data_IF_668900513037
#
_entry.id   IF_668900513037
#
_cell.length_a   1.000
_cell.length_b   1.000
_cell.length_c   1.000
_cell.angle_alpha   90.00
_cell.angle_beta   90.00
_cell.angle_gamma   90.00
#
_symmetry.space_group_name_H-M   'P 1'
#
loop_
_entity.id
_entity.type
_entity.pdbx_description
1 polymer ?
#
# COMPACT_ATOMS: atom_id res chain seq x y z
N UNK A 1 -16.42 8.28 -28.97
CA UNK A 1 -15.74 9.15 -27.68
C UNK A 1 -14.31 9.86 -28.05
N UNK A 2 -14.37 10.74 -27.16
CA UNK A 2 -13.07 11.94 -27.24
C UNK A 2 -12.18 11.04 -27.28
N UNK A 3 -11.04 10.31 -27.88
CA UNK A 3 -9.71 9.63 -27.56
C UNK A 3 -8.93 10.65 -27.13
N UNK A 4 -8.59 10.05 -25.78
CA UNK A 4 -7.58 10.57 -24.50
C UNK A 4 -5.89 9.78 -24.79
N UNK A 5 -5.02 11.05 -24.72
CA UNK A 5 -3.45 10.59 -24.96
C UNK A 5 -2.84 11.26 -23.74
N UNK A 6 -2.34 10.27 -23.17
CA UNK A 6 -1.52 11.01 -22.01
C UNK A 6 0.21 10.94 -22.45
N UNK A 7 0.56 12.13 -22.19
CA UNK A 7 2.29 11.96 -22.40
C UNK A 7 3.09 12.56 -21.50
N UNK A 8 3.77 11.78 -20.91
CA UNK A 8 5.01 11.64 -19.79
C UNK A 8 6.38 11.20 -20.11
N UNK A 9 7.33 11.68 -19.73
CA UNK A 9 8.46 11.14 -20.35
C UNK A 9 9.42 12.21 -18.62
N UNK A 10 11.06 12.18 -18.79
CA UNK A 10 11.61 12.57 -17.61
C UNK A 10 11.51 14.27 -17.77
N UNK A 11 11.94 14.75 -16.85
CA UNK A 11 12.23 16.07 -16.60
C UNK A 11 12.80 16.49 -17.83
N UNK A 12 12.38 17.70 -17.91
CA UNK A 12 13.20 18.72 -19.27
C UNK A 12 13.25 17.64 -20.75
N UNK A 13 12.64 16.39 -20.73
CA UNK A 13 12.20 16.09 -22.12
C UNK A 13 11.41 16.11 -22.90
N UNK A 14 10.74 17.60 -22.81
CA UNK A 14 10.15 18.65 -24.00
C UNK A 14 8.50 17.81 -24.05
N UNK A 15 8.29 17.19 -22.98
CA UNK A 15 6.47 16.97 -22.87
C UNK A 15 5.50 18.05 -22.99
N UNK A 16 6.01 19.03 -22.21
CA UNK A 16 5.37 20.49 -22.38
C UNK A 16 4.36 20.73 -24.10
N UNK A 17 5.93 20.63 -24.97
CA UNK A 17 5.88 21.21 -26.45
C UNK A 17 5.61 20.05 -26.94
N UNK A 18 5.35 18.44 -26.36
CA UNK A 18 4.40 18.13 -27.53
C UNK A 18 3.12 17.84 -27.22
N UNK A 19 2.74 18.19 -25.98
CA UNK A 19 1.01 18.66 -25.27
C UNK A 19 0.48 19.43 -26.28
N UNK A 20 1.30 20.87 -26.46
CA UNK A 20 1.03 21.57 -26.62
C UNK A 20 0.88 21.73 -28.47
N UNK A 21 2.00 21.07 -29.11
CA UNK A 21 1.57 20.70 -30.56
C UNK A 21 0.11 19.41 -30.91
N UNK A 22 0.41 19.02 -29.95
CA UNK A 22 -0.65 17.80 -30.35
C UNK A 22 -2.25 18.21 -29.94
N UNK A 23 -2.17 19.37 -29.03
CA UNK A 23 -3.70 20.18 -28.80
C UNK A 23 -3.72 21.08 -30.17
N UNK A 24 -3.09 21.49 -30.84
CA UNK A 24 -3.11 22.30 -31.78
C UNK A 24 -3.98 21.49 -33.26
N UNK A 25 -2.82 20.64 -33.30
CA UNK A 25 -3.25 19.53 -34.61
C UNK A 25 -4.28 18.01 -34.68
N UNK A 26 -4.95 17.64 -32.70
CA UNK A 26 -5.60 16.98 -32.70
C UNK A 26 -6.72 17.86 -32.11
N UNK A 27 -7.58 18.83 -32.19
CA UNK A 27 -8.40 19.39 -31.36
C UNK A 27 -9.28 18.53 -31.15
N UNK A 28 -10.23 17.34 -31.52
CA UNK A 28 -10.72 16.55 -30.85
C UNK A 28 -10.18 15.72 -30.39
N UNK A 29 -8.78 15.80 -29.76
CA UNK A 29 -8.29 14.74 -28.56
C UNK A 29 -8.42 15.36 -27.09
N UNK A 30 -8.80 14.65 -26.43
CA UNK A 30 -7.96 15.08 -24.99
C UNK A 30 -6.60 14.61 -24.67
N UNK A 31 -5.45 15.32 -24.96
CA UNK A 31 -4.24 15.32 -24.68
C UNK A 31 -3.56 16.17 -23.29
N UNK A 32 -3.31 15.30 -22.42
CA UNK A 32 -2.16 16.07 -21.43
C UNK A 32 -0.91 15.40 -21.08
N UNK A 33 -0.52 16.40 -20.30
CA UNK A 33 0.48 15.29 -19.03
C UNK A 33 0.34 15.21 -17.74
N UNK A 34 -0.79 15.57 -16.98
CA UNK A 34 -0.87 15.36 -16.00
C UNK A 34 -2.29 14.10 -15.62
N UNK A 35 -1.62 13.48 -15.09
CA UNK A 35 -2.73 12.02 -14.80
C UNK A 35 -3.68 12.09 -14.34
N UNK A 36 -3.57 13.41 -13.57
CA UNK A 36 -4.63 13.87 -12.38
C UNK A 36 -6.05 14.08 -13.47
N UNK A 37 -5.67 14.47 -14.27
CA UNK A 37 -6.95 15.62 -15.53
C UNK A 37 -7.14 13.84 -15.66
N UNK A 38 -6.53 12.91 -15.76
CA UNK A 38 -7.64 11.52 -16.47
C UNK A 38 -8.94 11.20 -15.56
N UNK A 39 -8.11 11.58 -14.10
CA UNK A 39 -9.36 10.59 -13.23
C UNK A 39 -9.60 8.98 -13.58
N UNK A 40 -10.44 8.50 -13.66
CA UNK A 40 -10.57 7.10 -13.66
C UNK A 40 -10.60 6.45 -14.83
N UNK A 41 -10.79 7.45 -15.78
CA UNK A 41 -9.82 6.87 -17.37
C UNK A 41 -9.18 6.66 -17.82
N UNK A 42 -8.40 5.29 -18.38
CA UNK A 42 -7.40 5.28 -19.52
C UNK A 42 -7.25 5.58 -20.53
N UNK A 43 -6.02 6.13 -20.45
CA UNK A 43 -5.75 6.65 -22.14
C UNK A 43 -6.08 6.18 -22.90
N UNK A 44 -6.53 6.31 -23.89
CA UNK A 44 -6.10 5.51 -25.43
C UNK A 44 -5.56 5.08 -25.63
N UNK A 45 -4.03 6.14 -25.55
CA UNK A 45 -2.95 6.35 -25.56
C UNK A 45 -1.33 6.83 -25.30
N UNK A 46 -1.05 6.04 -24.72
CA UNK A 46 0.78 6.85 -23.96
C UNK A 46 1.87 7.02 -24.57
N UNK A 47 2.31 8.73 -24.87
CA UNK A 47 3.28 8.89 -25.45
C UNK A 47 4.41 8.93 -24.69
N UNK A 48 5.38 8.40 -24.23
CA UNK A 48 6.36 8.34 -23.96
C UNK A 48 8.33 9.28 -24.66
N UNK A 49 7.92 10.46 -23.89
CA UNK A 49 8.54 11.31 -24.84
C UNK A 49 9.85 11.63 -23.98
N UNK A 50 11.15 11.34 -24.68
CA UNK A 50 12.46 11.39 -24.28
C UNK A 50 13.43 12.45 -25.03
N UNK A 51 14.82 12.98 -24.51
CA UNK A 51 15.25 13.90 -25.38
C UNK A 51 16.39 13.25 -26.12
N UNK A 52 16.10 13.41 -27.44
CA UNK A 52 17.48 13.28 -28.26
C UNK A 52 18.73 13.44 -27.70
N UNK A 53 18.80 13.99 -26.42
CA UNK A 53 20.12 14.69 -25.84
C UNK A 53 21.08 13.25 -25.41
N UNK A 54 20.39 12.61 -24.94
CA UNK A 54 21.21 11.20 -24.83
C UNK A 54 20.13 9.57 -24.65
N UNK A 55 20.76 8.73 -24.58
CA UNK A 55 19.89 7.82 -24.44
C UNK A 55 18.82 7.90 -23.41
N UNK A 56 18.14 7.14 -23.30
CA UNK A 56 17.41 6.82 -22.21
C UNK A 56 17.71 6.04 -21.24
N UNK A 57 17.79 6.13 -19.52
CA UNK A 57 18.68 4.88 -19.01
C UNK A 57 16.75 4.30 -18.18
N UNK A 58 17.07 3.23 -17.83
CA UNK A 58 16.03 2.32 -16.76
C UNK A 58 15.45 3.01 -15.95
N UNK A 59 15.53 4.00 -15.20
CA UNK A 59 14.96 5.17 -14.74
C UNK A 59 14.46 5.95 -15.10
N UNK A 60 14.30 6.73 -16.32
CA UNK A 60 13.56 6.57 -17.24
C UNK A 60 12.52 6.45 -17.53
N UNK A 61 12.87 5.04 -17.70
CA UNK A 61 11.97 4.53 -18.43
C UNK A 61 10.35 4.16 -17.59
N UNK A 62 10.86 3.61 -15.89
CA UNK A 62 10.28 3.40 -15.11
C UNK A 62 9.26 4.25 -14.98
N UNK A 63 9.17 5.54 -14.88
CA UNK A 63 8.79 6.68 -15.02
C UNK A 63 7.18 6.38 -15.57
N UNK A 64 7.52 5.75 -17.01
CA UNK A 64 6.72 5.49 -17.96
C UNK A 64 5.93 4.10 -17.48
N UNK A 65 6.51 2.98 -17.02
CA UNK A 65 5.67 2.08 -16.79
C UNK A 65 4.32 2.33 -15.75
N UNK A 66 4.81 3.17 -15.09
CA UNK A 66 3.73 3.02 -14.04
C UNK A 66 2.41 3.43 -14.08
N UNK A 67 2.12 4.00 -15.64
CA UNK A 67 1.18 4.92 -16.58
C UNK A 67 0.60 3.25 -17.43
N UNK A 68 1.44 3.14 -18.08
CA UNK A 68 1.55 2.21 -19.28
C UNK A 68 0.82 0.74 -19.54
N UNK A 69 0.57 0.77 -17.10
CA UNK A 69 -0.11 -0.75 -17.08
C UNK A 69 -1.85 -0.73 -17.07
N UNK A 70 -2.24 0.58 -17.91
CA UNK A 70 -3.69 0.59 -18.18
C UNK A 70 -4.09 1.13 -20.08
N UNK A 71 -3.33 0.82 -20.75
CA UNK A 71 -3.07 1.34 -22.22
C UNK A 71 -2.41 0.36 -22.89
N UNK A 72 -3.20 -0.47 -23.57
CA UNK A 72 -2.45 -1.49 -25.10
C UNK A 72 -1.90 -0.55 -25.84
N UNK A 73 -1.65 0.76 -26.41
CA UNK A 73 -1.09 1.75 -27.19
C UNK A 73 -0.26 2.25 -26.61
N UNK A 74 1.19 2.10 -26.97
CA UNK A 74 2.78 3.11 -26.15
C UNK A 74 3.55 3.36 -27.43
N UNK A 75 3.23 4.79 -27.66
CA UNK A 75 4.06 5.27 -28.59
C UNK A 75 5.66 5.91 -27.72
N UNK A 76 7.01 5.65 -28.55
CA UNK A 76 8.39 5.91 -27.84
C UNK A 76 8.53 7.35 -29.03
N UNK A 77 8.33 8.05 -28.13
CA UNK A 77 8.45 10.03 -28.84
C UNK A 77 10.28 10.33 -28.74
N UNK A 78 11.09 10.35 -29.45
CA UNK A 78 12.43 11.20 -29.03
C UNK A 78 12.09 12.52 -29.43
N UNK A 79 12.25 13.67 -28.53
CA UNK A 79 12.31 15.04 -28.69
C UNK A 79 13.29 15.44 -29.29
N UNK A 80 12.97 16.94 -29.65
CA UNK A 80 14.32 18.03 -29.87
C UNK A 80 15.07 17.67 -30.62
N UNK A 81 14.90 16.79 -32.18
CA UNK A 81 15.54 15.98 -33.58
C UNK A 81 15.99 17.42 -34.02
N UNK A 82 15.48 18.66 -33.69
CA UNK A 82 16.11 19.89 -34.57
C UNK A 82 17.61 20.28 -33.62
N UNK A 83 17.64 20.20 -32.74
CA UNK A 83 18.89 20.53 -32.26
C UNK A 83 19.67 19.29 -32.07
N UNK A 84 19.58 18.09 -32.23
CA UNK A 84 20.76 16.92 -31.90
C UNK A 84 20.77 16.11 -33.56
N UNK A 85 22.00 16.55 -34.08
CA UNK A 85 21.98 15.16 -35.51
C UNK A 85 21.98 14.04 -35.26
N UNK A 86 22.16 13.43 -34.06
CA UNK A 86 22.75 11.79 -34.01
C UNK A 86 21.21 11.56 -33.32
N UNK A 87 20.09 12.05 -33.29
CA UNK A 87 19.10 11.71 -32.76
C UNK A 87 18.51 10.21 -32.95
N UNK A 88 18.77 9.79 -34.33
CA UNK A 88 18.33 8.56 -35.07
C UNK A 88 19.39 7.52 -34.05
N UNK A 89 20.91 7.88 -33.98
CA UNK A 89 21.43 7.11 -33.16
C UNK A 89 20.68 6.51 -31.73
N UNK A 90 20.18 8.21 -30.83
CA UNK A 90 19.41 7.73 -29.56
C UNK A 90 17.88 7.20 -30.19
N UNK A 91 17.39 6.82 -30.84
CA UNK A 91 15.56 6.86 -31.06
C UNK A 91 16.38 4.63 -31.51
N UNK A 92 17.66 4.50 -31.77
CA UNK A 92 17.72 3.14 -32.43
C UNK A 92 18.49 2.08 -30.83
N UNK A 93 19.29 2.91 -30.14
CA UNK A 93 19.51 2.45 -28.86
C UNK A 93 18.78 2.22 -27.81
N UNK A 94 17.41 3.31 -27.95
CA UNK A 94 16.33 3.59 -26.46
C UNK A 94 15.63 2.48 -26.96
N UNK A 95 15.07 1.83 -28.43
CA UNK A 95 14.75 0.53 -28.59
C UNK A 95 15.11 -0.68 -28.59
N UNK A 96 16.53 -0.72 -28.54
CA UNK A 96 17.36 -1.90 -28.32
C UNK A 96 17.50 -2.43 -26.47
N UNK A 97 17.42 -0.90 -25.95
CA UNK A 97 17.52 -1.02 -24.51
C UNK A 97 15.59 -1.26 -23.97
N UNK A 98 15.09 -0.93 -24.67
CA UNK A 98 13.17 -1.37 -24.59
C UNK A 98 13.42 -2.97 -24.34
N UNK A 99 13.45 -3.26 -26.00
CA UNK A 99 12.99 -4.58 -25.59
C UNK A 99 14.33 -5.82 -24.94
N UNK A 100 15.28 -5.02 -24.34
CA UNK A 100 15.52 -5.61 -23.65
C UNK A 100 15.29 -5.88 -22.10
N UNK A 101 14.74 -4.61 -22.02
CA UNK A 101 14.05 -4.64 -20.80
C UNK A 101 13.00 -5.13 -20.31
N UNK A 102 12.19 -5.29 -21.47
CA UNK A 102 10.83 -5.89 -21.78
C UNK A 102 10.20 -6.20 -22.64
N UNK A 103 10.13 -7.46 -22.96
CA UNK A 103 9.64 -8.58 -24.14
C UNK A 103 8.33 -7.59 -25.10
N UNK A 104 7.42 -7.27 -24.33
CA UNK A 104 6.41 -6.48 -23.98
C UNK A 104 6.03 -5.17 -25.05
N UNK A 105 7.46 -4.56 -25.19
CA UNK A 105 7.80 -3.23 -25.86
C UNK A 105 8.82 -3.14 -26.78
N UNK A 106 8.51 -4.84 -27.39
CA UNK A 106 9.89 -4.66 -28.89
C UNK A 106 9.06 -4.07 -30.05
N UNK A 107 8.22 -4.29 -29.99
CA UNK A 107 6.69 -3.34 -30.82
C UNK A 107 6.86 -2.27 -30.85
N UNK A 108 6.97 -1.61 -30.15
CA UNK A 108 6.62 -0.32 -29.94
C UNK A 108 7.11 0.83 -30.81
N UNK A 109 6.14 1.17 -31.72
CA UNK A 109 6.82 2.21 -32.58
C UNK A 109 7.28 3.25 -31.87
N UNK A 110 8.51 4.13 -32.72
CA UNK A 110 9.58 5.21 -32.26
C UNK A 110 9.01 6.27 -33.29
N UNK A 111 8.83 7.39 -32.99
CA UNK A 111 9.40 8.61 -33.67
C UNK A 111 10.06 10.14 -33.18
N UNK A 112 10.44 10.46 -34.35
CA UNK A 112 11.22 11.71 -33.94
C UNK A 112 10.58 13.18 -33.69
N UNK A 113 10.67 13.75 -33.13
CA UNK A 113 9.83 15.25 -32.81
C UNK A 113 10.30 16.23 -32.86
N UNK A 114 10.02 17.25 -33.34
CA UNK A 114 10.39 18.66 -32.62
C UNK A 114 9.51 19.64 -32.61
N UNK A 115 8.43 19.02 -31.31
CA UNK A 115 7.28 20.15 -31.36
C UNK A 115 7.21 21.59 -30.51
N UNK A 116 8.53 21.85 -30.28
CA UNK A 116 8.66 23.80 -29.94
C UNK A 116 10.41 23.96 -30.54
N UNK A 117 10.71 23.74 -31.55
CA UNK A 117 12.17 23.84 -32.10
C UNK A 117 12.54 25.22 -32.11
N UNK A 118 13.85 25.25 -31.04
CA UNK A 118 14.41 26.69 -31.38
C UNK A 118 14.52 27.24 -32.83
N UNK A 119 14.86 26.32 -34.10
CA UNK A 119 14.76 26.69 -35.13
C UNK A 119 14.32 25.66 -36.15
N UNK A 120 13.51 26.18 -36.97
CA UNK A 120 12.97 25.42 -38.17
C UNK A 120 11.53 25.48 -37.48
N UNK A 121 11.02 24.26 -38.78
CA UNK A 121 9.45 23.70 -38.42
C UNK A 121 9.23 23.54 -37.54
N UNK A 122 7.82 23.23 -37.38
CA UNK A 122 7.58 21.86 -35.46
C UNK A 122 7.27 21.07 -36.93
N UNK A 123 8.06 19.72 -36.63
CA UNK A 123 8.50 18.43 -36.88
C UNK A 123 7.00 17.50 -35.54
N UNK A 124 5.90 17.44 -36.08
CA UNK A 124 5.01 16.91 -34.98
C UNK A 124 3.84 15.70 -36.38
N UNK A 125 4.03 16.03 -37.89
CA UNK A 125 3.08 15.50 -38.32
C UNK A 125 3.08 13.70 -38.68
N UNK A 126 4.91 12.81 -38.41
CA UNK A 126 4.72 12.06 -38.62
C UNK A 126 4.27 11.20 -37.15
N UNK A 127 3.78 11.96 -35.95
CA UNK A 127 3.73 11.38 -35.06
C UNK A 127 2.18 11.50 -34.49
N UNK A 128 1.50 12.45 -35.67
CA UNK A 128 -0.04 12.97 -35.61
C UNK A 128 -0.59 11.35 -36.15
N UNK A 129 0.30 11.59 -37.59
CA UNK A 129 -0.64 10.47 -38.39
C UNK A 129 -0.71 9.31 -37.85
N UNK A 130 0.87 8.69 -36.97
CA UNK A 130 0.59 7.20 -36.22
C UNK A 130 -0.18 7.31 -35.22
N UNK A 131 -0.24 8.17 -34.96
CA UNK A 131 -1.26 8.28 -33.51
C UNK A 131 -2.76 8.24 -34.20
N UNK A 132 -3.32 9.28 -35.17
CA UNK A 132 -4.65 8.88 -35.84
C UNK A 132 -4.95 7.48 -36.11
N UNK A 133 -4.03 7.64 -37.03
CA UNK A 133 -3.34 5.78 -37.40
C UNK A 133 -4.35 4.41 -36.75
N UNK A 134 -3.35 4.84 -35.40
CA UNK A 134 -3.51 3.63 -34.48
C UNK A 134 -4.61 4.08 -33.59
N UNK A 135 -5.12 5.27 -33.21
CA UNK A 135 -6.64 5.41 -32.48
C UNK A 135 -7.48 5.18 -33.19
N UNK A 136 -7.63 4.95 -34.79
CA UNK A 136 -8.52 5.22 -35.69
C UNK A 136 -8.72 3.22 -35.94
N UNK A 137 -7.85 2.56 -35.80
CA UNK A 137 -7.64 0.47 -35.80
C UNK A 137 -8.51 0.28 -34.68
N UNK A 138 -8.17 1.11 -33.51
CA UNK A 138 -8.61 0.90 -32.12
C UNK A 138 -10.58 1.47 -31.73
N UNK A 139 -10.76 2.06 -33.26
CA UNK A 139 -12.38 2.97 -33.03
C UNK A 139 -13.32 2.31 -33.79
N UNK A 140 -13.81 1.39 -33.56
CA UNK A 140 -15.02 0.91 -33.67
C UNK A 140 -15.74 0.18 -35.25
N UNK A 141 -16.26 -1.08 -35.34
CA UNK A 141 -17.71 -1.19 -35.42
C UNK A 141 -18.19 -2.02 -34.56
N UNK A 142 -19.48 -1.62 -33.99
CA UNK A 142 -20.86 -2.32 -33.85
C UNK A 142 -20.72 -4.05 -33.10
N UNK A 143 -19.62 -4.34 -32.42
CA UNK A 143 -19.50 -5.66 -31.84
C UNK A 143 -19.17 -4.96 -30.07
N UNK A 144 -19.62 -4.03 -29.80
CA UNK A 144 -19.24 -3.56 -28.30
C UNK A 144 -20.63 -4.48 -27.64
N UNK A 145 -21.53 -5.30 -28.55
CA UNK A 145 -22.65 -6.46 -27.44
C UNK A 145 -21.66 -7.14 -27.45
N UNK A 146 -20.12 -7.66 -27.79
CA UNK A 146 -19.20 -8.76 -27.79
C UNK A 146 -17.93 -7.94 -27.81
N UNK A 147 -17.47 -7.41 -27.46
CA UNK A 147 -16.23 -7.46 -26.40
C UNK A 147 -16.46 -8.63 -25.27
N UNK A 148 -15.62 -9.87 -25.82
CA UNK A 148 -14.78 -10.79 -24.88
C UNK A 148 -14.37 -10.02 -24.15
N UNK A 149 -15.01 -9.96 -22.60
CA UNK A 149 -15.03 -9.93 -21.65
C UNK A 149 -13.47 -11.21 -21.33
N UNK A 150 -12.55 -11.37 -21.14
CA UNK A 150 -11.26 -12.49 -21.13
C UNK A 150 -11.80 -12.47 -19.25
N UNK A 151 -12.53 -13.58 -18.98
CA UNK A 151 -13.36 -13.51 -18.29
C UNK A 151 -12.05 -13.71 -17.27
N UNK A 152 -11.41 -13.32 -15.88
CA UNK A 152 -10.12 -13.42 -15.79
C UNK A 152 -9.93 -14.99 -15.34
N UNK A 153 -9.28 -15.53 -15.30
CA UNK A 153 -9.26 -17.16 -15.13
C UNK A 153 -9.10 -17.00 -13.78
N UNK A 154 -10.21 -18.04 -12.88
CA UNK A 154 -10.40 -18.33 -11.24
C UNK A 154 -8.85 -18.56 -10.53
N UNK A 155 -8.12 -19.27 -11.73
CA UNK A 155 -6.63 -19.46 -10.96
C UNK A 155 -5.93 -18.32 -11.28
N UNK A 156 -5.91 -17.36 -12.07
CA UNK A 156 -4.94 -16.25 -11.54
C UNK A 156 -5.51 -15.11 -10.79
N UNK A 157 -6.68 -14.82 -10.74
CA UNK A 157 -7.79 -14.52 -9.58
C UNK A 157 -7.02 -14.70 -8.20
N UNK A 158 -6.91 -16.16 -7.76
CA UNK A 158 -6.71 -16.75 -6.65
C UNK A 158 -5.39 -16.66 -6.31
N UNK A 159 -4.67 -16.82 -7.09
CA UNK A 159 -3.34 -16.54 -7.19
C UNK A 159 -2.34 -15.02 -6.94
N UNK A 160 -2.93 -14.26 -7.76
CA UNK A 160 -2.94 -13.05 -7.38
C UNK A 160 -3.38 -12.35 -6.04
N UNK A 161 -4.47 -12.78 -6.18
CA UNK A 161 -5.17 -12.86 -4.13
C UNK A 161 -4.18 -13.33 -2.91
N UNK A 162 -4.08 -14.35 -2.97
CA UNK A 162 -3.19 -15.11 -2.20
C UNK A 162 -1.53 -14.80 -2.33
N UNK A 163 -1.09 -13.88 -3.32
CA UNK A 163 0.01 -13.24 -3.70
C UNK A 163 -0.05 -11.94 -2.30
N UNK A 164 -1.01 -11.53 -2.54
CA UNK A 164 -1.46 -10.00 -2.04
C UNK A 164 -2.16 -9.96 -0.58
N UNK A 165 -2.42 -11.36 -0.42
CA UNK A 165 -2.45 -11.75 1.31
C UNK A 165 -1.53 -11.47 1.69
N UNK A 166 -0.46 -12.69 0.95
CA UNK A 166 0.86 -12.75 2.19
C UNK A 166 1.75 -11.41 2.38
N UNK A 167 1.39 -10.74 1.36
CA UNK A 167 2.33 -9.50 1.36
C UNK A 167 1.67 -8.74 2.84
N UNK A 168 0.35 -8.80 2.49
CA UNK A 168 -0.65 -7.61 3.24
C UNK A 168 -0.41 -8.45 4.98
N UNK A 169 -0.70 -9.76 5.29
CA UNK A 169 -0.34 -10.09 6.59
C UNK A 169 1.29 -9.99 6.92
N UNK A 170 1.94 -9.77 6.60
CA UNK A 170 3.51 -9.53 6.53
C UNK A 170 3.58 -8.02 7.26
N UNK A 171 3.18 -7.16 6.23
CA UNK A 171 2.77 -5.87 6.53
C UNK A 171 2.00 -5.61 7.61
N UNK A 172 1.38 -6.01 8.15
CA UNK A 172 0.52 -6.27 9.55
C UNK A 172 1.27 -6.93 10.75
N UNK A 173 1.86 -7.27 10.00
CA UNK A 173 2.96 -7.93 11.65
C UNK A 173 4.39 -7.27 11.82
N UNK A 174 4.51 -6.63 10.42
CA UNK A 174 5.69 -5.48 11.21
C UNK A 174 5.29 -4.68 11.62
N UNK A 175 3.92 -3.71 11.12
CA UNK A 175 3.64 -2.57 12.04
C UNK A 175 3.16 -3.06 13.13
N UNK A 176 2.04 -4.04 13.65
CA UNK A 176 2.08 -4.60 15.22
C UNK A 176 3.17 -4.67 16.16
N UNK A 177 4.06 -5.66 15.46
CA UNK A 177 5.78 -5.40 16.17
C UNK A 177 6.44 -4.69 16.36
N UNK A 178 6.42 -3.56 15.43
CA UNK A 178 7.05 -2.23 15.89
C UNK A 178 6.26 -1.39 16.26
N UNK A 179 5.05 -1.52 16.62
CA UNK A 179 4.06 -0.74 17.73
C UNK A 179 4.34 -0.85 18.90
N UNK A 180 4.41 -2.50 18.76
CA UNK A 180 4.75 -2.95 20.31
C UNK A 180 5.85 -2.80 20.71
N UNK A 181 7.51 -2.35 20.18
CA UNK A 181 8.35 -1.99 20.17
C UNK A 181 8.10 -0.90 21.06
N UNK A 182 8.01 -0.26 20.42
CA UNK A 182 7.74 1.83 20.30
C UNK A 182 6.93 1.74 21.69
N UNK A 183 5.45 1.40 21.78
CA UNK A 183 5.17 1.39 23.23
C UNK A 183 5.20 0.55 24.76
N UNK A 184 6.18 -0.35 24.20
CA UNK A 184 7.55 -1.04 25.23
C UNK A 184 7.84 -0.03 25.94
N UNK A 185 9.05 0.54 24.69
CA UNK A 185 9.70 1.98 24.67
C UNK A 185 9.73 3.17 25.70
N UNK A 186 8.15 3.46 25.48
CA UNK A 186 7.37 4.54 25.98
C UNK A 186 6.61 4.19 27.56
N UNK A 187 6.91 2.88 27.65
CA UNK A 187 6.03 2.47 28.96
C UNK A 187 7.58 2.59 30.00
N UNK A 188 8.12 2.06 29.42
CA UNK A 188 9.58 1.73 30.54
C UNK A 188 10.01 3.26 30.94
N UNK A 189 9.27 4.23 30.42
CA UNK A 189 10.02 6.14 30.66
C UNK A 189 9.09 6.38 31.86
N UNK A 190 7.70 5.85 31.89
CA UNK A 190 6.75 6.48 31.91
C UNK A 190 6.98 6.86 33.83
N UNK A 191 6.29 7.65 34.33
CA UNK A 191 6.51 8.20 35.81
C UNK A 191 5.03 7.72 36.64
N UNK A 192 5.11 7.73 37.99
CA UNK A 192 3.52 6.93 38.45
C UNK A 192 2.69 7.94 38.65
N UNK A 193 2.58 8.29 37.40
CA UNK A 193 1.21 9.88 37.10
C UNK A 193 0.94 9.50 35.49
N UNK A 194 1.28 9.04 34.81
CA UNK A 194 1.14 9.38 33.00
C UNK A 194 0.45 8.14 32.73
N UNK A 195 -0.24 7.53 33.63
CA UNK A 195 -0.88 6.34 33.27
C UNK A 195 -2.11 6.05 31.97
N UNK A 196 -2.98 7.41 32.71
CA UNK A 196 -4.12 7.74 32.15
C UNK A 196 -3.73 8.45 30.68
N UNK A 197 -2.99 9.26 30.19
CA UNK A 197 -2.36 9.84 29.33
C UNK A 197 -1.70 8.41 28.37
N UNK A 198 -1.08 7.63 28.49
CA UNK A 198 -0.51 6.33 27.93
C UNK A 198 -1.56 5.72 27.51
N UNK A 199 -2.47 5.26 28.18
CA UNK A 199 -3.89 5.17 27.77
C UNK A 199 -4.56 5.58 26.45
N UNK A 200 -4.57 6.72 26.60
CA UNK A 200 -5.11 7.77 25.68
C UNK A 200 -4.60 7.92 24.40
N UNK A 201 -2.90 7.60 24.18
CA UNK A 201 -2.12 7.42 23.43
C UNK A 201 -2.12 6.10 22.44
N UNK A 202 -2.66 4.78 23.16
CA UNK A 202 -2.39 3.99 22.64
C UNK A 202 -4.20 3.68 22.41
N UNK A 203 -5.07 4.32 22.56
CA UNK A 203 -6.56 4.26 22.12
C UNK A 203 -6.31 5.17 20.59
N UNK A 204 -5.48 6.34 20.50
CA UNK A 204 -4.78 7.12 19.33
C UNK A 204 -3.97 5.58 18.12
N UNK A 205 -3.48 5.70 18.96
CA UNK A 205 -2.50 4.59 17.88
C UNK A 205 -2.97 3.60 17.45
N UNK A 206 -4.39 2.94 18.11
CA UNK A 206 -5.18 2.02 17.18
C UNK A 206 -5.93 2.24 16.21
N UNK A 207 -6.70 3.47 16.90
CA UNK A 207 -7.58 3.97 15.52
C UNK A 207 -6.69 4.30 14.17
N UNK A 208 -5.64 5.19 14.48
CA UNK A 208 -4.45 5.36 13.54
C UNK A 208 -3.75 4.18 12.57
N UNK A 209 -3.93 2.82 13.65
CA UNK A 209 -3.39 1.26 12.87
C UNK A 209 -4.72 0.97 11.85
N UNK A 210 -6.26 1.66 12.88
CA UNK A 210 -6.80 0.87 11.90
C UNK A 210 -7.45 1.44 10.37
N UNK A 211 -7.40 2.42 10.55
CA UNK A 211 -7.14 3.62 9.48
C UNK A 211 -6.34 3.10 8.58
N UNK A 212 -5.17 2.84 8.72
CA UNK A 212 -3.99 2.46 7.90
C UNK A 212 -4.10 1.35 7.10
N UNK A 213 -4.66 0.53 7.98
CA UNK A 213 -5.06 -1.19 7.84
C UNK A 213 -6.07 -1.03 6.29
N UNK A 214 -7.08 -0.36 6.84
CA UNK A 214 -8.14 -0.13 5.21
C UNK A 214 -7.31 0.54 4.39
N UNK A 215 -6.57 1.52 4.68
CA UNK A 215 -6.31 2.30 3.34
C UNK A 215 -5.03 1.41 2.53
N UNK A 216 -4.37 0.62 3.39
CA UNK A 216 -3.17 -0.41 2.63
C UNK A 216 -4.13 -1.56 1.85
N UNK A 217 -5.08 -1.89 2.85
CA UNK A 217 -5.74 -2.93 2.10
C UNK A 217 -6.87 -2.78 1.09
N UNK A 218 -7.20 -1.69 0.38
CA UNK A 218 -7.83 -0.92 -0.55
C UNK A 218 -7.25 -1.00 -1.52
N UNK A 219 -5.82 0.19 -0.98
CA UNK A 219 -4.97 -0.18 -2.15
C UNK A 219 -4.22 -1.32 -2.81
N UNK A 220 -3.96 -2.08 -2.18
CA UNK A 220 -3.78 -3.58 -2.43
C UNK A 220 -4.52 -4.33 -3.53
N UNK A 221 -6.27 -4.39 -3.17
CA UNK A 221 -6.77 -4.78 -3.70
C UNK A 221 -7.32 -4.24 -4.73
N UNK A 222 -7.28 -2.77 -5.32
CA UNK A 222 -7.67 -1.81 -6.03
C UNK A 222 -6.12 -2.43 -7.42
N UNK A 223 -5.15 -2.30 -6.77
CA UNK A 223 -3.79 -2.89 -7.71
C UNK A 223 -4.08 -4.26 -7.97
N UNK A 224 -4.64 -5.37 -7.42
CA UNK A 224 -5.20 -6.75 -7.75
C UNK A 224 -6.38 -6.63 -8.96
N UNK A 225 -7.19 -5.58 -8.57
CA UNK A 225 -8.47 -5.68 -9.96
C UNK A 225 -7.60 -5.28 -11.05
N UNK A 226 -6.61 -3.92 -11.20
CA UNK A 226 -6.03 -3.65 -12.37
C UNK A 226 -5.39 -5.10 -12.93
N UNK A 227 -4.76 -5.89 -12.11
CA UNK A 227 -3.92 -6.68 -12.79
C UNK A 227 -4.35 -8.03 -13.39
N UNK A 228 -5.78 -8.26 -12.69
CA UNK A 228 -6.19 -9.33 -13.51
C UNK A 228 -7.60 -8.35 -14.23
N UNK A 229 -7.68 -7.16 -15.19
CA UNK A 229 -8.69 -6.73 -15.33
C UNK A 229 -10.01 -6.65 -15.00
N UNK A 230 -10.19 -7.11 -13.42
CA UNK A 230 -11.41 -6.38 -13.20
C UNK A 230 -11.86 -5.40 -13.15
N UNK A 231 -13.28 -4.73 -12.47
CA UNK A 231 -13.97 -3.51 -12.47
C UNK A 231 -13.28 -3.29 -10.75
N UNK A 232 -13.20 -2.16 -10.61
CA UNK A 232 -12.21 -1.45 -9.35
C UNK A 232 -13.36 -2.14 -8.10
N UNK A 233 -12.99 -2.29 -7.04
CA UNK A 233 -13.96 -2.58 -6.14
C UNK A 233 -14.31 -1.40 -5.54
N UNK A 234 -15.94 -0.82 -5.60
CA UNK A 234 -16.41 -0.14 -4.75
C UNK A 234 -16.18 -0.16 -3.20
N UNK A 235 -15.83 1.06 -2.50
CA UNK A 235 -15.51 1.07 -1.13
C UNK A 235 -16.79 0.19 -0.46
N UNK A 236 -16.46 -1.03 -0.09
CA UNK A 236 -17.45 -1.38 0.67
C UNK A 236 -17.66 -0.56 2.12
N UNK A 237 -19.16 -0.45 2.35
CA UNK A 237 -19.28 0.13 3.96
C UNK A 237 -18.33 -0.62 4.99
N UNK A 238 -17.87 0.05 5.81
CA UNK A 238 -17.19 -0.18 7.23
C UNK A 238 -17.97 -1.06 7.75
N UNK A 239 -17.24 -2.63 7.93
CA UNK A 239 -17.99 -3.76 8.80
C UNK A 239 -17.46 -3.96 10.17
N UNK A 240 -16.71 -3.33 10.50
CA UNK A 240 -15.76 -3.75 11.98
C UNK A 240 -15.07 -2.39 12.41
N UNK A 241 -15.96 -1.94 13.27
CA UNK A 241 -15.28 -0.27 14.17
C UNK A 241 -13.73 -0.58 14.36
N UNK A 242 -13.23 0.46 15.40
CA UNK A 242 -11.77 0.44 15.68
C UNK A 242 -11.81 -0.98 16.65
N UNK A 243 -10.65 -1.52 16.77
CA UNK A 243 -10.34 -2.69 17.98
C UNK A 243 -10.52 -1.85 19.51
N UNK A 244 -11.11 -3.12 20.03
CA UNK A 244 -11.20 -2.42 21.53
C UNK A 244 -9.77 -2.45 22.27
N UNK A 245 -9.33 -1.36 23.09
CA UNK A 245 -7.83 -1.49 23.41
C UNK A 245 -7.96 -1.39 24.73
N UNK A 246 -9.49 -0.98 25.52
CA UNK A 246 -9.31 -0.62 26.98
C UNK A 246 -8.89 -2.07 27.78
N UNK A 247 -8.28 -1.19 28.63
CA UNK A 247 -7.44 -2.21 29.81
C UNK A 247 -8.83 -2.79 30.36
N UNK A 248 -9.02 -4.28 30.75
CA UNK A 248 -9.38 -4.76 31.33
C UNK A 248 -9.48 -4.22 33.51
N UNK A 249 -10.73 -3.65 33.79
CA UNK A 249 -10.11 -2.68 35.10
C UNK A 249 -10.00 -4.18 36.48
N UNK A 250 -9.18 -4.36 37.05
CA UNK A 250 -9.26 -3.59 38.33
C UNK A 250 -9.92 -4.12 39.16
N UNK A 251 -10.54 -5.07 39.30
CA UNK A 251 -10.88 -5.90 40.44
C UNK A 251 -9.68 -6.42 41.54
N UNK A 252 -9.26 -7.20 40.99
CA UNK A 252 -8.45 -7.85 41.91
C UNK A 252 -7.13 -7.62 42.52
N UNK A 253 -6.78 -6.66 41.60
CA UNK A 253 -5.31 -5.78 41.90
C UNK A 253 -5.22 -4.81 43.28
N UNK A 254 -6.66 -4.09 43.51
CA UNK A 254 -7.03 -3.58 44.55
C UNK A 254 -7.00 -4.25 45.81
N UNK A 255 -7.66 -5.72 45.72
CA UNK A 255 -7.38 -6.86 46.43
C UNK A 255 -5.93 -7.35 47.21
N UNK A 256 -5.45 -7.47 46.01
CA UNK A 256 -3.77 -7.95 46.14
C UNK A 256 -2.88 -6.66 46.55
N UNK A 257 -2.59 -5.60 46.28
CA UNK A 257 -2.81 -4.40 46.64
C UNK A 257 -2.82 -3.90 47.69
N UNK A 258 -3.92 -4.28 48.55
CA UNK A 258 -4.15 -4.07 50.04
C UNK A 258 -3.26 -5.23 51.05
N UNK A 259 -3.95 -6.40 50.65
CA UNK A 259 -3.29 -7.64 51.24
C UNK A 259 -1.77 -7.67 51.12
N UNK A 260 -1.20 -7.07 50.10
CA UNK A 260 0.87 -6.50 50.07
C UNK A 260 1.10 -5.29 50.81
N UNK A 261 0.11 -4.30 51.02
CA UNK A 261 -0.01 -3.35 51.90
C UNK A 261 -0.03 -3.48 53.11
N UNK A 262 -1.12 -4.88 53.73
CA UNK A 262 -0.68 -5.25 54.87
C UNK A 262 0.12 -6.13 55.36
N UNK A 263 0.59 -6.96 55.18
CA UNK A 263 1.63 -7.63 54.74
C UNK A 263 3.45 -7.34 54.99
N UNK A 264 3.32 -5.82 54.30
CA UNK A 264 4.39 -5.22 54.57
C UNK A 264 4.44 -3.92 55.10
N UNK A 265 3.36 -4.05 55.78
CA UNK A 265 3.18 -3.42 56.98
C UNK A 265 3.65 -3.89 58.14
N UNK A 266 3.04 -5.15 58.16
CA UNK A 266 3.69 -6.09 59.01
C UNK A 266 5.05 -6.39 58.84
N UNK A 267 5.57 -6.73 58.20
CA UNK A 267 7.05 -6.99 58.04
C UNK A 267 7.84 -6.22 58.45
N UNK A 268 7.64 -4.11 58.05
CA UNK A 268 8.82 -3.04 58.07
C UNK A 268 8.37 -3.16 59.95
N UNK A 269 6.96 -3.22 60.13
CA UNK A 269 6.74 -2.75 61.85
C UNK A 269 8.19 -4.14 62.66
N UNK A 270 7.97 -5.59 62.47
CA UNK A 270 8.97 -6.53 62.65
C UNK A 270 10.26 -6.23 62.30
N UNK A 271 10.96 -5.78 61.47
CA UNK A 271 12.43 -5.01 60.76
C UNK A 271 12.94 -3.57 61.49
N UNK A 272 11.67 -2.90 62.01
CA UNK A 272 11.95 -2.07 62.59
C UNK A 272 11.92 -2.05 64.05
N UNK A 273 11.39 -3.29 64.76
CA UNK A 273 11.45 -3.65 66.09
C UNK A 273 12.87 -4.06 66.12
N UNK A 274 13.11 -5.05 65.47
CA UNK A 274 14.50 -5.60 65.63
C UNK A 274 15.48 -4.90 65.31
N UNK A 275 15.92 -3.40 64.32
CA UNK A 275 17.07 -2.83 64.14
C UNK A 275 17.12 -2.02 65.16
N UNK A 276 15.73 -1.26 65.95
CA UNK A 276 15.51 -0.93 67.19
C UNK A 276 16.55 -1.18 68.40
N UNK A 277 15.86 -3.00 68.67
CA UNK A 277 16.75 -3.59 69.62
C UNK A 277 18.34 -3.95 69.58
N UNK A 278 18.51 -3.82 68.01
CA UNK A 278 19.82 -3.98 67.91
C UNK A 278 20.67 -2.86 68.10
N UNK A 279 20.11 -1.12 67.77
CA UNK A 279 20.49 0.02 68.46
C UNK A 279 20.61 0.26 69.35
N UNK A 280 19.37 -0.33 70.39
CA UNK A 280 20.00 -0.14 71.64
C UNK A 280 20.71 -0.83 72.65
N UNK A 281 21.09 -1.81 72.03
CA UNK A 281 22.47 -2.41 72.56
C UNK A 281 23.15 -1.63 72.37
N UNK A 282 24.03 -1.15 71.35
CA UNK A 282 25.02 -0.19 71.25
C UNK A 282 25.04 1.03 71.98
N UNK A 283 24.26 1.88 72.46
CA UNK A 283 24.59 3.09 72.86
C UNK A 283 23.80 3.43 74.32
N UNK A 284 24.20 2.83 75.39
CA UNK A 284 23.84 3.33 76.61
C UNK A 284 23.87 4.18 77.19
N UNK A 285 22.48 5.46 76.93
CA UNK A 285 22.38 6.78 77.22
C UNK A 285 21.96 7.74 76.43
N UNK A 286 21.59 7.47 74.95
CA UNK A 286 20.82 7.94 74.08
C UNK A 286 19.22 7.51 73.58
N UNK A 287 18.64 6.87 74.73
CA UNK A 287 16.95 6.02 74.05
C UNK A 287 16.45 6.54 74.01
N UNK A 288 16.14 8.05 73.89
CA UNK A 288 15.08 8.37 73.38
C UNK A 288 15.21 8.91 71.83
N UNK A 289 16.14 9.46 71.34
CA UNK A 289 16.51 9.46 70.25
C UNK A 289 17.06 8.82 68.87
N UNK A 290 17.68 7.59 69.36
CA UNK A 290 18.00 6.65 68.56
C UNK A 290 16.23 5.56 68.23
N UNK A 291 15.62 5.67 69.16
CA UNK A 291 14.15 5.15 68.71
C UNK A 291 13.66 5.92 67.44
N UNK A 292 13.45 6.88 68.20
CA UNK A 292 13.08 8.00 67.27
C UNK A 292 13.77 7.66 65.52
N UNK A 293 14.87 7.84 65.43
CA UNK A 293 15.49 7.97 64.41
C UNK A 293 15.54 6.52 63.61
N UNK A 294 15.73 5.72 63.94
CA UNK A 294 15.66 4.21 63.91
C UNK A 294 14.14 4.07 62.96
N UNK A 295 13.04 4.12 63.70
CA UNK A 295 11.35 4.07 63.75
C UNK A 295 11.47 4.71 62.14
N UNK A 296 12.17 6.25 62.24
CA UNK A 296 11.57 7.10 60.86
C UNK A 296 12.22 6.25 60.02
N UNK A 297 13.84 5.53 59.94
CA UNK A 297 14.17 5.33 58.87
C UNK A 297 14.27 3.82 58.71
N UNK A 298 13.22 3.61 58.90
CA UNK A 298 12.43 2.11 59.02
C UNK A 298 11.34 2.26 57.93
N UNK A 299 10.63 3.18 58.71
CA UNK A 299 9.05 3.69 58.03
C UNK A 299 9.48 4.11 56.77
N UNK A 300 10.18 4.56 56.55
CA UNK A 300 10.91 5.52 55.10
C UNK A 300 11.20 4.58 54.45
N UNK A 301 12.16 3.46 54.62
CA UNK A 301 12.51 1.61 53.94
C UNK A 301 11.43 0.91 53.69
N UNK A 302 10.39 0.99 54.62
CA UNK A 302 8.84 0.28 54.09
C UNK A 302 8.21 1.14 52.95
N UNK A 303 8.00 2.52 53.23
CA UNK A 303 7.48 3.43 52.05
C UNK A 303 8.35 3.28 50.70
N UNK A 304 9.30 3.33 50.82
CA UNK A 304 10.39 3.03 49.23
C UNK A 304 10.18 1.78 49.12
N UNK A 305 10.26 0.76 49.55
CA UNK A 305 10.03 -0.35 49.13
C UNK A 305 8.72 -0.93 48.50
N UNK A 306 8.31 -0.97 49.31
CA UNK A 306 6.51 -0.74 49.22
C UNK A 306 6.29 0.02 47.35
N UNK A 307 6.80 1.34 47.44
CA UNK A 307 6.84 2.46 46.68
C UNK A 307 7.92 1.55 45.10
N UNK A 308 8.93 1.56 45.01
CA UNK A 308 9.38 0.23 44.42
C UNK A 308 8.88 -0.69 43.94
N UNK A 309 8.24 -1.49 44.78
CA UNK A 309 7.84 -3.03 44.38
C UNK A 309 6.14 -2.37 43.33
N UNK A 310 5.48 -1.71 43.65
CA UNK A 310 4.36 -0.86 43.03
C UNK A 310 5.01 -0.02 42.17
N UNK A 311 5.55 0.08 41.52
CA UNK A 311 5.96 0.52 40.31
C UNK A 311 6.31 -0.49 39.74
N UNK A 312 7.43 -1.23 39.87
CA UNK A 312 7.47 -2.16 39.33
C UNK A 312 6.68 -3.37 38.53
N UNK A 313 5.35 -3.93 39.59
CA UNK A 313 4.21 -4.32 39.48
C UNK A 313 3.87 -3.50 38.34
N UNK A 314 3.36 -2.09 38.36
CA UNK A 314 2.83 -1.21 37.85
C UNK A 314 3.28 -1.62 35.64
N UNK A 315 4.57 -1.53 36.30
CA UNK A 315 5.39 -1.39 34.60
C UNK A 315 5.05 -2.51 34.10
N UNK A 316 4.96 -4.10 35.15
CA UNK A 316 5.08 -5.28 34.21
C UNK A 316 3.61 -5.11 33.99
N UNK A 317 2.70 -4.83 34.21
CA UNK A 317 1.04 -4.74 34.02
C UNK A 317 1.03 -3.79 32.29
N UNK A 318 1.56 -2.48 32.46
CA UNK A 318 1.72 -2.09 31.46
C UNK A 318 2.25 -3.16 30.15
N UNK A 319 3.64 -4.01 30.76
CA UNK A 319 4.37 -4.44 29.78
C UNK A 319 3.43 -5.56 29.28
N UNK A 320 2.53 -6.05 29.65
CA UNK A 320 1.55 -7.70 29.52
C UNK A 320 0.15 -6.57 28.75
N UNK A 321 -0.06 -5.60 29.01
CA UNK A 321 -1.00 -4.80 28.26
C UNK A 321 -0.45 -4.59 26.91
N UNK A 322 0.62 -3.71 26.92
CA UNK A 322 0.94 -3.57 25.57
C UNK A 322 1.06 -4.78 24.53
N UNK A 323 1.25 -5.90 25.15
CA UNK A 323 1.49 -7.57 24.44
C UNK A 323 0.32 -7.51 23.91
N UNK A 324 -1.21 -7.69 24.58
CA UNK A 324 -2.37 -7.76 24.59
C UNK A 324 -2.76 -6.66 23.39
N UNK A 325 -2.77 -5.74 23.18
CA UNK A 325 -3.36 -4.99 22.73
C UNK A 325 -2.52 -4.69 21.19
N UNK A 326 -1.12 -5.03 21.44
CA UNK A 326 -0.39 -5.41 20.11
C UNK A 326 -0.95 -6.80 19.20
N UNK A 327 -1.57 -8.13 20.20
CA UNK A 327 -1.93 -8.71 19.67
C UNK A 327 -3.52 -8.75 19.21
N UNK A 328 -4.35 -8.02 19.66
CA UNK A 328 -5.65 -7.55 19.26
C UNK A 328 -5.46 -6.40 17.90
N UNK A 329 -4.24 -5.38 18.00
CA UNK A 329 -4.25 -4.85 16.66
C UNK A 329 -3.88 -5.63 15.38
N UNK A 330 -3.13 -6.43 15.70
CA UNK A 330 -2.50 -7.66 14.98
C UNK A 330 -3.50 -8.73 14.40
N UNK A 331 -4.49 -9.10 15.04
CA UNK A 331 -5.31 -9.99 14.91
C UNK A 331 -6.78 -9.25 14.01
N UNK A 332 -6.81 -8.04 14.55
CA UNK A 332 -7.90 -6.90 13.94
C UNK A 332 -7.31 -6.73 12.46
N UNK A 333 -5.84 -6.65 12.33
CA UNK A 333 -5.41 -6.42 11.27
C UNK A 333 -5.90 -7.98 10.18
N UNK A 334 -5.27 -8.57 10.25
CA UNK A 334 -5.40 -10.49 10.19
C UNK A 334 -6.71 -10.44 9.56
N UNK A 335 -7.90 -9.92 10.56
CA UNK A 335 -9.15 -10.23 9.98
C UNK A 335 -9.65 -9.76 9.49
N UNK A 336 -9.41 -8.19 9.01
CA UNK A 336 -9.83 -7.28 8.23
C UNK A 336 -8.86 -7.50 6.79
N UNK A 337 -8.10 -8.23 6.90
CA UNK A 337 -7.46 -8.61 5.17
C UNK A 337 -8.42 -9.60 4.70
N UNK A 338 -8.58 -10.65 5.67
CA UNK A 338 -8.90 -11.83 5.18
C UNK A 338 -10.94 -11.55 4.95
N UNK A 339 -10.90 -10.42 5.55
CA UNK A 339 -12.74 -10.25 5.24
C UNK A 339 -12.81 -9.42 3.98
N UNK A 340 -12.12 -8.60 3.80
CA UNK A 340 -11.75 -7.37 2.49
C UNK A 340 -11.51 -8.35 1.74
N UNK A 341 -10.39 -9.39 1.13
CA UNK A 341 -10.01 -10.35 0.31
C UNK A 341 -11.09 -10.84 -0.35
N UNK A 342 -12.27 -11.52 0.27
CA UNK A 342 -13.08 -12.46 0.56
C UNK A 342 -13.97 -11.61 -0.37
N UNK A 343 -14.62 -9.98 0.46
CA UNK A 343 -15.46 -9.49 -0.27
C UNK A 343 -15.22 -9.14 -1.56
N UNK A 344 -13.70 -9.15 -1.88
CA UNK A 344 -13.35 -8.62 -3.43
C UNK A 344 -13.11 -9.87 -4.62
N UNK A 345 -12.99 -11.14 -3.80
CA UNK A 345 -13.23 -12.72 -4.89
C UNK A 345 -14.25 -12.62 -4.84
N UNK A 346 -15.18 -12.95 -3.96
CA UNK A 346 -16.94 -12.91 -4.32
C UNK A 346 -17.70 -11.50 -5.60
N UNK A 347 -17.24 -10.48 -5.17
CA UNK A 347 -17.44 -9.63 -5.96
C UNK A 347 -16.95 -9.81 -7.70
N UNK A 348 -15.70 -10.18 -7.98
CA UNK A 348 -15.02 -10.46 -8.95
C UNK A 348 -15.83 -11.79 -9.60
N UNK A 349 -16.35 -13.02 -8.30
CA UNK A 349 -16.73 -13.92 -8.86
C UNK A 349 -18.32 -13.32 -9.49
N UNK A 350 -18.96 -12.89 -8.79
CA UNK A 350 -20.24 -11.93 -9.44
C UNK A 350 -20.36 -11.66 -10.85
N UNK A 351 -19.21 -10.70 -11.01
CA UNK A 351 -19.19 -9.30 -12.23
C UNK A 351 -18.39 -10.68 -13.71
N UNK A 352 -18.13 -11.93 -13.24
CA UNK A 352 -17.35 -12.78 -14.50
C UNK A 352 -18.56 -13.79 -14.43
N UNK A 353 -19.71 -14.17 -13.29
CA UNK A 353 -20.69 -14.92 -13.78
C UNK A 353 -22.15 -13.91 -14.36
N UNK A 354 -21.97 -12.37 -14.07
CA UNK A 354 -22.69 -11.47 -14.85
C UNK A 354 -22.72 -11.24 -16.63
N UNK A 355 -21.28 -11.32 -16.46
CA UNK A 355 -21.02 -11.65 -18.17
C UNK A 355 -21.43 -12.46 -18.71
N UNK A 356 -22.38 -11.89 -20.05
CA UNK A 356 -23.15 -12.51 -20.84
C UNK A 356 -22.00 -14.02 -21.06
N UNK A 357 -22.63 -15.61 -21.06
CA UNK A 357 -22.05 -16.37 -22.13
C UNK A 357 -21.70 -16.44 -23.26
N UNK A 358 -21.26 -15.99 -23.79
CA UNK A 358 -20.77 -16.25 -25.22
C UNK A 358 -20.76 -17.65 -25.29
N UNK A 359 -21.79 -17.93 -26.38
CA UNK A 359 -22.43 -19.44 -26.77
C UNK A 359 -21.25 -20.20 -27.11
N UNK A 360 -21.01 -21.49 -26.85
CA UNK A 360 -20.76 -22.67 -26.91
C UNK A 360 -20.72 -22.38 -28.69
N UNK A 361 -19.38 -22.57 -29.14
CA UNK A 361 -19.64 -22.51 -31.08
C UNK A 361 -20.49 -23.54 -31.24
N UNK A 362 -21.43 -23.23 -31.72
CA UNK A 362 -22.60 -24.44 -32.07
C UNK A 362 -22.36 -23.80 -33.69
N UNK A 363 -21.23 -23.63 -34.46
CA UNK A 363 -20.65 -23.95 -35.80
C UNK A 363 -19.90 -24.69 -36.09
N UNK A 364 -19.89 -26.04 -35.74
CA UNK A 364 -19.83 -27.09 -36.53
C UNK A 364 -21.08 -27.79 -36.95
N UNK A 365 -21.72 -26.51 -37.72
CA UNK A 365 -22.38 -27.06 -39.17
C UNK A 365 -22.17 -28.09 -39.80
N UNK A 366 -21.42 -29.06 -39.75
CA UNK A 366 -21.18 -29.55 -40.90
C UNK A 366 -21.93 -29.37 -42.12
N UNK A 367 -21.09 -28.31 -42.94
CA UNK A 367 -21.77 -28.18 -44.73
C UNK A 367 -21.29 -29.56 -45.30
N UNK A 368 -22.15 -30.66 -45.01
CA UNK A 368 -22.54 -31.67 -45.97
C UNK A 368 -22.66 -31.51 -47.23
N UNK A 369 -22.04 -30.73 -47.74
CA UNK A 369 -22.15 -30.69 -49.40
C UNK A 369 -21.36 -29.12 -50.04
N UNK A 370 -20.52 -29.58 -51.24
CA UNK A 370 -19.50 -28.91 -52.24
C UNK A 370 -18.31 -29.46 -52.06
N UNK A 371 -17.77 -30.37 -52.38
CA UNK A 371 -16.83 -30.56 -52.67
C UNK A 371 -16.80 -31.95 -53.51
N UNK A 372 -17.25 -31.33 -55.08
CA UNK A 372 -17.44 -32.53 -56.46
C UNK A 372 -16.56 -33.17 -56.40
N UNK A 373 -16.43 -34.66 -57.41
CA UNK A 373 -16.18 -35.11 -57.94
C UNK A 373 -14.59 -34.16 -58.78
N UNK A 374 -13.42 -35.37 -58.31
CA UNK A 374 -11.76 -34.71 -59.00
C UNK A 374 -11.63 -36.21 -58.89
N UNK A 375 -11.83 -37.18 -59.20
CA UNK A 375 -11.56 -38.67 -59.82
C UNK A 375 -12.12 -39.62 -60.72
N UNK A 376 -12.15 -38.72 -61.58
CA UNK A 376 -11.79 -39.42 -63.59
C UNK A 376 -10.76 -39.27 -64.25
N UNK A 377 -10.07 -40.65 -64.15
CA UNK A 377 -9.05 -40.87 -65.28
C UNK A 377 -7.55 -41.19 -64.76
N UNK A 378 -7.03 -41.97 -64.15
CA UNK A 378 -6.41 -43.40 -65.48
C UNK A 378 -6.13 -44.39 -64.49
#
# INVERSE_FOLDING_TARGET
MTPVVLVTGPRLSGVDGVVAALRQRLPAAVVTADRTELGRRAPDAVLAVVSAAAPMTRSDWASVEVVVGRTELVIGVVSKVDAHRRWREVMAANRASLASWDARYRSTPWVGVAAAPGLGAVLVDDLVELLVERLGRTSLPANATRRATVRPDPAEVRRVLQRRRLRLLRVVRDRSAAWRADARATAAELGSGAVADFEAMVATAALEFHTWVLEEVDREITAAAIEVGAAAPQPGVPTAGPPDTSRTATSSRRLEGRLAAVLGVGFGLGVALASSRLLAGMLPGWSAGGWAAGTAAGLALVVWVVRARGLLHERAALDRWVVEVAATLRWHGEATVAERLLAAESRWAAQARAAPRNGVSADRRLTRNGVTDQYEWC
#
